data_IF_869165979365
#
_entry.id   IF_869165979365
#
_cell.length_a   1.000
_cell.length_b   1.000
_cell.length_c   1.000
_cell.angle_alpha   90.00
_cell.angle_beta   90.00
_cell.angle_gamma   90.00
#
_symmetry.space_group_name_H-M   'P 1'
#
loop_
_entity.id
_entity.type
_entity.pdbx_description
1 polymer ?
#
# COMPACT_ATOMS: atom_id res chain seq x y z
N UNK A 1 8.53 -2.37 9.78
CA UNK A 1 7.41 -2.38 8.53
C UNK A 1 6.99 -0.47 8.34
N UNK A 2 6.78 -0.06 9.23
CA UNK A 2 6.12 1.86 8.97
C UNK A 2 6.64 2.27 8.13
N UNK A 3 7.96 2.25 8.22
CA UNK A 3 9.00 3.32 7.62
C UNK A 3 8.75 2.81 6.24
N UNK A 4 9.31 1.51 5.51
CA UNK A 4 9.31 0.45 4.98
C UNK A 4 7.89 0.93 4.10
N UNK A 5 6.73 0.88 4.70
CA UNK A 5 5.73 1.04 3.75
C UNK A 5 5.33 2.68 3.69
N UNK A 6 6.01 3.66 4.37
CA UNK A 6 5.77 4.97 4.11
C UNK A 6 6.85 5.32 3.37
N UNK A 7 7.58 4.55 2.86
CA UNK A 7 8.41 4.74 1.52
C UNK A 7 7.92 4.24 0.50
N UNK A 8 7.46 3.21 0.22
CA UNK A 8 7.14 2.58 -0.71
C UNK A 8 5.28 3.68 -1.50
N UNK A 9 4.93 3.95 -0.51
CA UNK A 9 3.73 4.99 -0.88
C UNK A 9 4.32 6.41 -1.22
N UNK A 10 5.34 6.34 -0.46
CA UNK A 10 5.49 7.84 -1.05
C UNK A 10 6.43 7.95 -2.37
N UNK A 11 7.26 6.32 -3.00
CA UNK A 11 7.81 6.36 -3.80
C UNK A 11 6.74 6.27 -5.78
N UNK A 12 5.43 6.21 -4.91
CA UNK A 12 4.45 5.34 -5.76
C UNK A 12 4.17 6.20 -6.96
N UNK A 13 3.95 7.74 -6.53
CA UNK A 13 3.64 8.85 -7.49
C UNK A 13 4.80 8.94 -8.51
N UNK A 14 5.83 8.92 -8.49
CA UNK A 14 6.93 8.39 -9.06
C UNK A 14 7.20 7.68 -10.08
N UNK A 15 7.20 6.60 -9.75
CA UNK A 15 7.00 5.31 -10.53
C UNK A 15 6.12 5.13 -11.38
N UNK A 16 4.92 5.34 -10.97
CA UNK A 16 3.34 5.57 -12.01
C UNK A 16 4.20 6.75 -13.01
N UNK A 17 4.64 7.73 -12.34
CA UNK A 17 4.73 8.99 -13.66
C UNK A 17 5.73 8.66 -14.83
N UNK A 18 6.89 7.74 -14.40
CA UNK A 18 7.46 7.09 -15.18
C UNK A 18 7.42 5.90 -15.69
N UNK A 19 6.51 5.01 -15.20
CA UNK A 19 5.82 3.89 -15.54
C UNK A 19 5.43 4.43 -17.14
N UNK A 20 4.41 5.81 -17.02
CA UNK A 20 3.05 6.25 -18.00
C UNK A 20 4.22 6.83 -18.95
N UNK A 21 5.29 7.41 -18.97
CA UNK A 21 5.94 8.07 -19.79
C UNK A 21 7.04 7.33 -20.83
N UNK A 22 7.15 6.21 -19.85
CA UNK A 22 8.00 5.29 -20.42
C UNK A 22 7.05 3.85 -21.35
N UNK A 23 5.83 4.03 -21.53
CA UNK A 23 4.87 2.87 -21.45
C UNK A 23 5.35 1.53 -20.99
N UNK A 24 5.67 1.83 -19.68
CA UNK A 24 6.36 0.07 -19.35
C UNK A 24 5.27 0.11 -18.21
N UNK A 25 4.54 -1.04 -18.52
CA UNK A 25 3.49 -1.06 -17.30
C UNK A 25 3.85 -2.30 -16.19
N UNK A 26 5.31 -2.99 -16.82
CA UNK A 26 5.58 -4.03 -15.60
C UNK A 26 6.69 -3.28 -14.83
N UNK A 27 7.01 -2.01 -14.72
CA UNK A 27 7.25 -1.31 -13.71
C UNK A 27 6.48 -0.74 -12.70
N UNK A 28 5.46 -0.64 -12.93
CA UNK A 28 3.91 -0.25 -11.96
C UNK A 28 3.69 -1.40 -11.39
N UNK A 29 3.58 -2.42 -12.29
CA UNK A 29 3.44 -3.62 -11.59
C UNK A 29 4.36 -4.53 -10.31
N UNK A 30 5.64 -4.30 -10.49
CA UNK A 30 6.55 -4.00 -9.75
C UNK A 30 6.14 -2.89 -8.27
N UNK A 31 6.28 -2.30 -9.10
CA UNK A 31 5.92 -1.01 -7.36
C UNK A 31 4.64 -1.85 -6.75
N UNK A 32 3.96 -2.18 -7.21
CA UNK A 32 2.38 -2.52 -6.42
C UNK A 32 2.84 -4.05 -5.79
N UNK A 33 3.86 -4.58 -6.23
CA UNK A 33 4.71 -5.75 -5.30
C UNK A 33 5.15 -5.25 -4.24
N UNK A 34 6.17 -4.27 -4.46
CA UNK A 34 6.40 -3.80 -3.17
C UNK A 34 6.17 -2.99 -2.35
N UNK A 35 4.59 -2.35 -2.48
CA UNK A 35 3.60 -1.87 -2.09
C UNK A 35 2.83 -2.83 -1.33
N UNK A 36 2.78 -3.92 -1.64
CA UNK A 36 1.51 -5.32 -1.34
C UNK A 36 2.64 -6.08 0.38
N UNK A 37 3.92 -6.17 -0.01
CA UNK A 37 4.70 -7.03 1.00
C UNK A 37 5.51 -6.11 1.91
N UNK A 38 5.24 -4.51 1.90
CA UNK A 38 5.31 -3.99 2.62
C UNK A 38 4.19 -3.59 3.49
N UNK A 39 2.94 -3.80 2.92
CA UNK A 39 1.74 -3.51 3.89
C UNK A 39 1.47 -5.46 4.40
N UNK A 40 1.36 -6.27 3.97
CA UNK A 40 1.44 -8.02 4.57
C UNK A 40 2.70 -7.92 5.39
N UNK A 41 3.36 -6.92 5.19
CA UNK A 41 4.57 -7.34 6.83
C UNK A 41 3.96 -6.21 7.67
N UNK A 42 3.24 -4.83 7.02
CA UNK A 42 2.78 -4.11 8.26
C UNK A 42 1.44 -4.43 9.27
N UNK A 43 0.41 -5.19 8.47
CA UNK A 43 -0.94 -5.15 8.69
C UNK A 43 -1.09 -6.02 10.21
N UNK A 44 -0.13 -7.18 10.51
CA UNK A 44 -0.46 -7.38 12.27
C UNK A 44 -0.16 -6.42 13.40
N UNK A 45 0.02 -5.00 12.59
CA UNK A 45 0.21 -3.72 13.52
C UNK A 45 -0.04 -2.92 13.83
N UNK A 46 -1.46 -3.05 13.31
CA UNK A 46 -2.28 -1.92 13.08
C UNK A 46 -3.45 -1.82 13.98
N UNK A 47 -4.01 -3.05 14.88
CA UNK A 47 -4.93 -3.11 15.36
C UNK A 47 -4.46 -3.19 17.05
N UNK A 48 -4.78 -2.61 18.25
CA UNK A 48 -3.90 -3.40 19.30
C UNK A 48 -4.26 -4.61 19.83
N UNK A 49 -3.16 -5.32 20.62
CA UNK A 49 -2.88 -5.87 20.62
C UNK A 49 -3.33 -6.68 22.00
N UNK A 50 -3.97 -7.67 22.66
CA UNK A 50 -3.98 -8.41 24.13
C UNK A 50 -5.24 -6.73 24.60
N UNK A 51 -4.51 -6.70 25.66
CA UNK A 51 -5.30 -5.86 26.48
C UNK A 51 -5.02 -4.35 26.51
N UNK A 52 -4.20 -3.92 25.09
CA UNK A 52 -4.11 -2.46 24.54
C UNK A 52 -5.32 -2.01 24.37
N UNK A 53 -5.33 -0.75 25.25
CA UNK A 53 -6.30 0.44 24.92
C UNK A 53 -6.39 1.09 23.18
N UNK A 54 -7.61 1.04 22.63
CA UNK A 54 -7.17 1.94 20.96
C UNK A 54 -6.26 3.14 21.69
N UNK A 55 -5.72 3.49 20.64
CA UNK A 55 -4.99 5.12 20.48
C UNK A 55 -4.87 5.44 19.42
N UNK A 56 -4.06 7.29 19.41
CA UNK A 56 -3.95 7.40 18.44
C UNK A 56 -3.04 7.05 17.60
N UNK A 57 -1.89 5.82 18.07
CA UNK A 57 -1.20 5.82 17.15
C UNK A 57 -1.99 4.32 15.89
N UNK A 58 -2.85 3.63 16.60
CA UNK A 58 -3.64 2.24 15.89
C UNK A 58 -4.66 3.01 15.03
N UNK A 59 -5.45 4.73 15.14
CA UNK A 59 -5.39 5.51 14.45
C UNK A 59 -4.74 5.57 13.16
N UNK A 60 -3.51 6.22 13.67
CA UNK A 60 -2.26 6.41 12.29
C UNK A 60 -1.79 5.15 11.14
N UNK A 61 -1.70 4.20 12.28
CA UNK A 61 -1.69 2.51 11.59
C UNK A 61 -2.92 2.49 10.40
N UNK A 62 -3.90 2.48 10.88
CA UNK A 62 -5.22 1.89 10.04
C UNK A 62 -4.84 3.38 8.93
N UNK A 63 -5.05 4.22 9.18
CA UNK A 63 -5.28 5.27 7.88
C UNK A 63 -4.21 4.84 7.24
N UNK A 64 -2.95 4.42 7.14
CA UNK A 64 -1.69 4.10 6.54
C UNK A 64 -2.19 2.80 5.76
N UNK A 65 -2.48 1.86 6.48
CA UNK A 65 -2.63 0.96 5.43
C UNK A 65 -4.48 1.18 4.84
N UNK A 66 -5.05 1.82 5.11
CA UNK A 66 -5.81 2.15 4.01
C UNK A 66 -5.59 2.82 3.02
N UNK A 67 -4.43 3.89 2.99
CA UNK A 67 -3.92 4.78 2.24
C UNK A 67 -3.24 3.75 0.81
N UNK A 68 -2.64 2.02 1.71
CA UNK A 68 -1.91 1.37 1.28
C UNK A 68 -3.35 0.52 -0.05
N UNK A 69 -4.08 0.29 0.57
CA UNK A 69 -5.19 -0.51 -0.02
C UNK A 69 -5.64 0.69 -1.37
N UNK A 70 -5.60 1.65 -0.77
CA UNK A 70 -6.47 2.65 -2.00
C UNK A 70 -4.90 2.96 -3.05
N UNK A 71 -3.75 2.73 -2.66
CA UNK A 71 -2.60 2.77 -4.15
C UNK A 71 -2.70 1.41 -4.17
N UNK A 72 -3.15 0.06 -4.01
CA UNK A 72 -3.39 -1.25 -4.89
C UNK A 72 -4.25 -0.89 -5.58
N UNK A 73 -5.10 -0.67 -4.71
CA UNK A 73 -6.93 -0.63 -6.02
C UNK A 73 -7.21 0.27 -6.98
N UNK A 74 -6.31 1.53 -7.14
CA UNK A 74 -6.08 2.65 -7.95
C UNK A 74 -4.46 1.81 -9.52
N UNK A 75 -3.82 0.74 -8.76
CA UNK A 75 -2.98 0.63 -9.45
C UNK A 75 -3.53 -0.36 -10.23
N UNK A 76 -3.79 -1.64 -9.63
CA UNK A 76 -4.18 -2.68 -9.71
C UNK A 76 -5.53 -2.19 -11.08
N UNK A 77 -6.03 -1.07 -11.12
CA UNK A 77 -7.27 -0.54 -11.94
C UNK A 77 -7.09 -0.30 -13.14
N UNK A 78 -5.53 0.58 -12.93
CA UNK A 78 -4.85 0.69 -14.16
C UNK A 78 -4.14 -0.29 -15.30
N UNK A 79 -4.19 -1.22 -14.24
CA UNK A 79 -3.78 -2.51 -15.52
C UNK A 79 -4.79 -2.87 -15.70
N UNK A 80 -6.24 -2.75 -15.41
CA UNK A 80 -7.22 -3.98 -15.89
C UNK A 80 -7.78 -4.74 -15.29
N UNK A 81 -7.09 -4.53 -13.65
CA UNK A 81 -7.59 -6.09 -12.78
C UNK A 81 -8.09 -5.43 -11.74
N UNK A 82 -9.20 -6.21 -11.71
CA UNK A 82 -10.25 -5.79 -10.49
C UNK A 82 -9.88 -6.41 -8.66
N UNK A 83 -9.95 -5.07 -8.34
CA UNK A 83 -9.48 -5.41 -6.55
C UNK A 83 -10.33 -5.64 -5.70
N UNK A 84 -10.84 -6.84 -5.34
CA UNK A 84 -11.68 -7.57 -4.43
C UNK A 84 -12.19 -6.79 -3.22
N UNK A 85 -12.88 -6.44 -2.54
CA UNK A 85 -12.83 -5.84 -1.07
C UNK A 85 -12.47 -6.65 -0.28
N UNK A 86 -12.87 -8.08 -0.37
CA UNK A 86 -12.08 -9.47 0.04
C UNK A 86 -11.39 -10.23 -0.41
N UNK A 87 -10.80 -10.82 0.39
CA UNK A 87 -10.27 -12.36 -0.21
C UNK A 87 -10.50 -13.75 0.43
#
# INVERSE_FOLDING_TARGET
PEAALLRALADHPLVLDAAAHHRAPERLARQLVVVADALLDFQHHVLPLGDEKPSAAHRARLALAEAAGAVLAGGLALLGIGAPEYL
#
